data_IF_580387183533
#
_entry.id   IF_580387183533
#
_cell.length_a   1.000
_cell.length_b   1.000
_cell.length_c   1.000
_cell.angle_alpha   90.00
_cell.angle_beta   90.00
_cell.angle_gamma   90.00
#
_symmetry.space_group_name_H-M   'P 1'
#
loop_
_entity.id
_entity.type
_entity.pdbx_description
1 polymer ?
#
# COMPACT_ATOMS: atom_id res chain seq x y z
N UNK A 1 6.70 1.15 -27.32
CA UNK A 1 6.78 -0.37 -27.03
C UNK A 1 5.23 -0.81 -26.82
N UNK A 2 5.60 -2.37 -27.07
CA UNK A 2 3.62 -3.36 -26.84
C UNK A 2 4.15 -4.36 -27.02
N UNK A 3 3.04 -5.22 -26.63
CA UNK A 3 3.03 -6.46 -26.33
C UNK A 3 3.83 -7.22 -25.93
N UNK A 4 4.79 -8.22 -26.11
CA UNK A 4 5.63 -8.97 -25.51
C UNK A 4 7.01 -8.33 -25.14
N UNK A 5 7.58 -7.21 -26.14
CA UNK A 5 8.41 -6.32 -26.00
C UNK A 5 8.35 -5.90 -24.50
N UNK A 6 6.96 -5.09 -24.67
CA UNK A 6 6.54 -4.46 -23.53
C UNK A 6 6.52 -4.89 -22.02
N UNK A 7 5.85 -6.11 -22.57
CA UNK A 7 5.86 -7.57 -21.10
C UNK A 7 7.12 -7.93 -19.91
N UNK A 8 7.97 -8.13 -21.23
CA UNK A 8 9.48 -8.17 -21.12
C UNK A 8 10.04 -6.81 -20.35
N UNK A 9 10.26 -6.29 -21.06
CA UNK A 9 10.36 -3.72 -19.86
C UNK A 9 10.13 -4.30 -18.75
N UNK A 10 8.56 -4.29 -18.42
CA UNK A 10 7.97 -4.43 -17.51
C UNK A 10 8.75 -5.54 -16.16
N UNK A 11 8.78 -6.54 -16.73
CA UNK A 11 9.14 -7.57 -15.96
C UNK A 11 11.28 -7.40 -15.28
N UNK A 12 11.84 -6.71 -16.26
CA UNK A 12 13.28 -6.50 -16.03
C UNK A 12 12.72 -5.26 -15.00
N UNK A 13 12.43 -4.14 -15.54
CA UNK A 13 12.02 -3.07 -14.47
C UNK A 13 11.68 -3.32 -12.80
N UNK A 14 11.29 -3.97 -12.91
CA UNK A 14 9.84 -4.75 -11.56
C UNK A 14 11.31 -5.43 -11.22
N UNK A 15 12.26 -6.39 -11.93
CA UNK A 15 13.39 -7.05 -10.79
C UNK A 15 14.43 -6.12 -10.58
N UNK A 16 14.62 -4.63 -11.60
CA UNK A 16 15.45 -3.66 -10.77
C UNK A 16 15.00 -3.26 -9.90
N UNK A 17 14.07 -2.48 -9.72
CA UNK A 17 13.56 -1.75 -8.12
C UNK A 17 13.22 -2.93 -6.97
N UNK A 18 13.18 -4.19 -7.45
CA UNK A 18 12.84 -5.19 -6.20
C UNK A 18 14.42 -4.92 -5.70
N UNK A 19 15.58 -5.34 -6.59
CA UNK A 19 17.11 -5.95 -6.10
C UNK A 19 17.19 -4.58 -5.76
N UNK A 20 16.93 -3.18 -6.17
CA UNK A 20 17.24 -1.93 -5.45
C UNK A 20 16.87 -1.92 -3.89
N UNK A 21 15.59 -2.10 -3.82
CA UNK A 21 14.78 -2.33 -2.24
C UNK A 21 15.48 -3.03 -1.67
N UNK A 22 15.81 -4.41 -1.61
CA UNK A 22 16.26 -5.23 -1.33
C UNK A 22 17.68 -5.08 -0.76
N UNK A 23 18.77 -4.22 -1.88
CA UNK A 23 19.81 -3.95 -1.15
C UNK A 23 19.48 -2.70 -0.84
N UNK A 24 19.38 -1.98 -0.58
CA UNK A 24 18.95 -0.18 0.00
C UNK A 24 18.35 -0.42 1.20
N UNK A 25 17.27 -1.39 1.41
CA UNK A 25 16.32 -1.65 2.66
C UNK A 25 16.88 -2.72 3.45
N UNK A 26 17.80 -3.45 2.38
CA UNK A 26 18.71 -4.62 3.82
C UNK A 26 20.21 -3.75 4.44
N UNK A 27 20.66 -2.52 3.62
CA UNK A 27 21.51 -1.70 4.04
C UNK A 27 20.85 -1.00 5.22
N UNK A 28 20.10 -0.39 4.99
CA UNK A 28 19.62 0.47 6.37
C UNK A 28 18.44 -0.39 7.09
N UNK A 29 18.86 -1.98 7.03
CA UNK A 29 18.12 -3.02 8.04
C UNK A 29 16.31 -2.57 8.07
N UNK A 30 15.59 -1.98 7.05
CA UNK A 30 13.95 -1.60 6.89
C UNK A 30 14.05 -0.46 8.20
N UNK A 31 15.03 0.52 8.56
CA UNK A 31 15.04 1.57 9.99
C UNK A 31 13.44 2.71 9.06
N UNK A 32 13.59 3.13 7.70
CA UNK A 32 12.11 3.72 7.07
C UNK A 32 11.07 3.10 7.15
N UNK A 33 10.77 1.67 7.02
CA UNK A 33 9.61 1.37 6.99
C UNK A 33 9.37 0.76 8.45
N UNK A 34 9.60 1.05 9.30
CA UNK A 34 10.03 0.81 11.15
C UNK A 34 9.50 2.40 11.28
N UNK A 35 9.23 3.20 10.48
CA UNK A 35 8.54 5.21 10.18
C UNK A 35 7.32 5.15 10.72
N UNK A 36 6.22 3.67 10.65
CA UNK A 36 4.86 3.79 10.71
C UNK A 36 4.10 4.12 9.28
N UNK A 37 4.26 2.95 8.47
CA UNK A 37 3.38 3.21 7.85
C UNK A 37 2.02 2.40 8.01
N UNK A 38 0.80 2.84 8.04
CA UNK A 38 -0.11 1.92 8.69
C UNK A 38 -0.73 1.88 7.55
N UNK A 39 -1.82 0.76 7.11
CA UNK A 39 -2.71 0.22 6.67
C UNK A 39 -3.68 0.51 7.26
N UNK A 40 -4.72 2.02 6.63
CA UNK A 40 -5.96 2.18 6.85
C UNK A 40 -6.93 1.76 6.00
N UNK A 41 -8.14 1.74 6.96
CA UNK A 41 -9.62 1.48 5.82
C UNK A 41 -9.78 1.09 4.51
N UNK A 42 -8.94 1.89 3.62
CA UNK A 42 -8.97 1.53 2.21
C UNK A 42 -8.28 0.51 1.80
N UNK A 43 -6.91 0.52 2.59
CA UNK A 43 -6.04 -0.40 2.10
C UNK A 43 -6.21 -1.69 2.44
N UNK A 44 -7.43 -2.07 3.66
CA UNK A 44 -7.88 -3.38 3.69
C UNK A 44 -8.97 -3.86 2.15
N UNK A 45 -9.56 -2.99 1.66
CA UNK A 45 -10.01 -2.71 0.03
C UNK A 45 -9.04 -3.74 -0.48
N UNK A 46 -7.91 -3.18 -1.25
CA UNK A 46 -6.80 -3.88 -1.90
C UNK A 46 -6.60 -4.97 -1.56
N UNK A 47 -6.08 -5.45 0.05
CA UNK A 47 -5.75 -6.62 0.29
C UNK A 47 -6.68 -7.49 0.31
N UNK A 48 -8.38 -7.55 0.73
CA UNK A 48 -9.39 -7.99 0.42
C UNK A 48 -9.31 -8.64 -1.39
N UNK A 49 -9.25 -7.88 -2.03
CA UNK A 49 -8.87 -8.18 -3.78
C UNK A 49 -7.85 -8.96 -3.87
N UNK A 50 -7.07 -8.49 -3.05
CA UNK A 50 -5.23 -9.49 -3.56
C UNK A 50 -5.41 -10.90 -2.88
N UNK A 51 -6.16 -11.12 -2.15
CA UNK A 51 -6.34 -12.59 -1.14
C UNK A 51 -7.37 -13.42 -2.31
N UNK A 52 -8.46 -12.34 -3.22
CA UNK A 52 -8.89 -13.05 -4.03
C UNK A 52 -8.56 -14.09 -5.68
N UNK A 53 -7.72 -12.80 -5.95
CA UNK A 53 -6.95 -12.48 -7.06
C UNK A 53 -5.88 -13.84 -6.81
N UNK A 54 -4.85 -13.64 -5.35
CA UNK A 54 -3.17 -14.29 -5.32
C UNK A 54 -3.60 -15.59 -4.37
N UNK A 55 -3.70 -16.51 -4.77
CA UNK A 55 -3.90 -17.58 -3.63
C UNK A 55 -2.14 -17.74 -3.13
N UNK A 56 -1.23 -17.12 -3.25
CA UNK A 56 0.10 -17.10 -2.39
C UNK A 56 -0.32 -15.73 -1.53
N UNK A 57 -0.85 -15.00 -2.02
CA UNK A 57 -0.62 -14.21 -1.03
C UNK A 57 -1.26 -14.34 0.73
N UNK A 58 -2.52 -15.18 0.69
CA UNK A 58 -2.60 -15.55 1.80
C UNK A 58 -1.63 -16.28 2.67
N UNK A 59 -0.83 -17.47 1.95
CA UNK A 59 -0.11 -18.37 2.60
C UNK A 59 1.30 -17.17 3.06
N UNK A 60 1.55 -16.14 2.26
CA UNK A 60 2.55 -15.40 2.84
C UNK A 60 2.05 -14.32 3.67
N UNK A 61 0.87 -13.90 3.94
CA UNK A 61 0.37 -13.38 4.79
C UNK A 61 0.10 -13.86 6.54
N UNK A 62 -0.14 -15.36 6.16
CA UNK A 62 -0.22 -15.82 7.53
C UNK A 62 0.84 -16.26 7.76
N UNK A 63 1.60 -16.60 7.46
CA UNK A 63 3.29 -16.94 7.99
C UNK A 63 4.09 -15.65 7.94
N UNK A 64 4.14 -14.63 7.75
CA UNK A 64 4.27 -13.56 8.07
C UNK A 64 3.07 -12.99 9.92
N UNK A 65 2.37 -12.88 9.65
CA UNK A 65 1.31 -12.27 10.64
C UNK A 65 1.89 -13.35 12.09
N UNK A 66 2.11 -14.45 11.53
CA UNK A 66 2.60 -15.70 12.75
C UNK A 66 4.26 -14.92 13.28
N UNK A 67 5.18 -15.25 12.63
CA UNK A 67 6.08 -14.51 12.80
C UNK A 67 6.00 -13.20 13.44
N UNK A 68 4.84 -12.35 12.91
CA UNK A 68 4.78 -11.15 13.69
C UNK A 68 3.61 -11.05 15.31
N UNK A 69 2.74 -12.28 15.70
CA UNK A 69 2.58 -12.69 16.43
C UNK A 69 3.25 -12.77 17.51
N UNK A 70 4.71 -13.79 17.62
CA UNK A 70 5.60 -13.92 18.10
C UNK A 70 6.17 -12.42 19.27
N UNK A 71 6.53 -11.13 18.12
CA UNK A 71 6.62 -10.32 18.81
C UNK A 71 5.88 -9.60 19.28
N UNK A 72 4.17 -9.39 18.96
CA UNK A 72 3.48 -8.76 20.02
C UNK A 72 3.07 -9.42 20.64
N UNK A 73 3.19 -11.11 20.98
CA UNK A 73 3.54 -11.77 22.32
C UNK A 73 4.23 -11.21 23.40
N UNK A 74 6.09 -11.11 22.81
CA UNK A 74 6.69 -10.66 23.87
C UNK A 74 6.65 -9.09 23.84
N UNK A 75 6.07 -7.90 23.29
CA UNK A 75 5.59 -7.05 23.98
C UNK A 75 4.86 -6.95 24.84
N UNK A 76 3.37 -7.66 25.07
CA UNK A 76 3.07 -7.63 26.11
C UNK A 76 3.31 -8.33 26.97
N UNK A 77 4.40 -9.42 27.26
CA UNK A 77 4.91 -9.66 28.55
C UNK A 77 5.80 -8.87 29.17
N UNK A 78 6.36 -7.72 28.16
CA UNK A 78 7.08 -6.55 28.63
C UNK A 78 6.28 -5.78 29.27
N UNK A 79 5.14 -5.36 28.63
CA UNK A 79 3.84 -4.59 28.76
C UNK A 79 3.39 -5.19 30.50
N UNK A 80 2.93 -6.16 30.53
CA UNK A 80 2.71 -6.35 32.10
C UNK A 80 3.90 -6.41 33.10
N UNK A 81 4.71 -6.93 32.92
CA UNK A 81 6.02 -6.60 33.65
C UNK A 81 5.91 -4.89 34.07
N UNK A 82 5.53 -4.49 33.26
CA UNK A 82 5.64 -2.67 33.41
C UNK A 82 4.84 -2.46 34.11
N UNK A 83 3.43 -2.91 33.84
CA UNK A 83 2.03 -2.44 34.72
C UNK A 83 2.39 -2.99 35.97
N UNK A 84 2.96 -4.52 36.50
CA UNK A 84 2.92 -4.98 37.86
C UNK A 84 4.03 -4.14 38.39
N UNK A 85 5.00 -3.22 37.54
CA UNK A 85 5.83 -2.50 38.34
C UNK A 85 5.07 -1.16 38.77
N UNK A 86 4.44 -0.73 37.76
CA UNK A 86 3.87 0.64 38.05
C UNK A 86 2.63 0.82 39.29
N UNK A 87 1.95 -0.28 38.90
CA UNK A 87 0.86 -0.63 40.01
C UNK A 87 1.80 -0.96 41.63
N UNK A 88 3.33 -1.11 41.70
CA UNK A 88 3.89 -1.57 43.27
C UNK A 88 4.13 0.07 43.24
N UNK A 89 4.47 0.73 42.31
CA UNK A 89 5.75 1.69 42.51
C UNK A 89 4.28 2.92 42.88
N UNK A 90 3.59 3.31 41.90
CA UNK A 90 2.64 4.19 42.00
C UNK A 90 0.85 4.19 42.99
N UNK A 91 0.77 3.05 42.83
CA UNK A 91 -0.37 2.74 43.92
C UNK A 91 -1.49 3.20 44.05
N UNK A 92 -1.94 4.04 45.20
CA UNK A 92 -3.03 4.79 45.37
C UNK A 92 -3.52 6.18 44.81
N UNK A 93 -2.21 6.88 44.32
CA UNK A 93 -2.03 8.08 44.05
C UNK A 93 -2.17 8.23 42.40
N UNK A 94 -1.88 7.03 42.03
CA UNK A 94 -2.38 6.86 40.32
C UNK A 94 -3.48 5.85 39.96
N UNK A 95 -5.01 6.05 40.76
CA UNK A 95 -5.33 4.05 40.77
C UNK A 95 -6.46 4.59 39.58
N UNK A 96 -6.68 5.48 39.30
CA UNK A 96 -7.60 5.84 37.71
C UNK A 96 -6.46 5.62 36.57
N UNK A 97 -5.49 6.20 36.66
CA UNK A 97 -4.49 5.60 35.74
C UNK A 97 -3.81 4.15 35.53
N UNK A 98 -3.35 3.36 36.59
CA UNK A 98 -3.33 2.36 36.50
C UNK A 98 -4.73 1.38 36.18
N UNK A 99 -6.00 1.53 36.28
CA UNK A 99 -6.91 1.14 35.81
C UNK A 99 -6.99 0.67 34.16
N UNK A 100 -7.02 2.70 33.69
CA UNK A 100 -7.12 2.57 33.03
C UNK A 100 -5.82 1.91 31.98
N UNK A 101 -4.84 2.16 32.41
CA UNK A 101 -3.43 1.01 31.98
C UNK A 101 -3.67 -0.37 31.80
N UNK A 102 -4.55 -1.03 32.75
CA UNK A 102 -5.14 -2.32 32.54
C UNK A 102 -6.30 -2.81 31.94
N UNK A 103 -6.69 -1.60 31.67
CA UNK A 103 -8.26 -1.98 30.23
C UNK A 103 -7.07 -2.20 28.77
N UNK A 104 -6.10 -1.31 28.78
CA UNK A 104 -4.95 -1.09 27.44
C UNK A 104 -3.96 -2.03 27.58
N UNK A 105 -3.83 -2.80 28.66
CA UNK A 105 -2.95 -4.22 28.46
C UNK A 105 -3.79 -5.02 28.16
N UNK A 106 -5.39 -5.25 28.37
CA UNK A 106 -6.38 -6.36 28.20
C UNK A 106 -6.40 -5.75 26.62
N UNK A 107 -6.69 -4.77 26.19
CA UNK A 107 -6.50 -5.05 24.70
C UNK A 107 -5.44 -5.18 23.94
N UNK A 108 -4.55 -5.28 24.70
CA UNK A 108 -3.40 -5.44 24.21
C UNK A 108 -3.08 -7.09 23.79
N UNK A 109 -3.98 -7.93 24.62
CA UNK A 109 -3.83 -8.89 25.67
C UNK A 109 -4.88 -9.75 23.96
N UNK A 110 -6.02 -9.57 24.34
CA UNK A 110 -7.12 -9.84 22.86
C UNK A 110 -6.70 -9.56 21.71
N UNK A 111 -5.83 -8.59 21.41
CA UNK A 111 -4.95 -8.59 19.90
C UNK A 111 -4.21 -9.68 19.71
N UNK A 112 -3.19 -10.02 20.69
CA UNK A 112 -2.24 -10.72 20.81
C UNK A 112 -2.83 -12.06 20.74
N UNK A 113 -3.76 -12.58 21.00
CA UNK A 113 -4.35 -13.95 21.14
C UNK A 113 -5.13 -13.74 19.59
N UNK A 114 -5.87 -12.66 19.12
CA UNK A 114 -6.05 -13.10 17.70
C UNK A 114 -5.25 -12.65 16.50
N UNK A 115 -4.32 -12.55 16.87
CA UNK A 115 -3.04 -12.23 15.91
C UNK A 115 -2.31 -13.71 15.76
N UNK A 116 -2.36 -14.24 16.64
CA UNK A 116 -2.21 -15.71 17.01
C UNK A 116 -2.45 -16.80 16.55
N UNK A 117 -3.87 -16.64 16.20
CA UNK A 117 -4.71 -17.90 15.90
C UNK A 117 -4.60 -17.64 14.33
N UNK A 118 -5.58 -19.05 14.27
CA UNK A 118 -6.60 -19.21 12.60
C UNK A 118 -7.36 -18.84 11.91
N UNK A 119 -7.13 -17.35 12.50
CA UNK A 119 -8.58 -16.35 11.75
C UNK A 119 -8.72 -16.09 10.23
N UNK A 120 -9.89 -16.60 9.63
CA UNK A 120 -9.73 -16.26 8.68
C UNK A 120 -10.06 -15.01 7.93
N UNK A 121 -9.33 -14.86 6.72
CA UNK A 121 -9.16 -13.42 6.46
C UNK A 121 -10.18 -13.24 5.54
N UNK A 122 -11.38 -12.68 6.27
CA UNK A 122 -12.57 -11.94 5.90
C UNK A 122 -12.13 -10.05 6.41
N UNK A 123 -13.41 -9.44 5.76
CA UNK A 123 -13.27 -8.29 5.97
C UNK A 123 -13.02 -7.71 7.40
N UNK A 124 -14.36 -8.13 8.20
CA UNK A 124 -13.95 -7.87 9.70
C UNK A 124 -12.87 -8.26 10.33
N UNK A 125 -12.32 -9.85 10.04
CA UNK A 125 -10.84 -9.71 10.64
C UNK A 125 -9.55 -8.90 10.11
N UNK A 126 -9.60 -8.69 9.24
CA UNK A 126 -8.59 -7.52 8.31
C UNK A 126 -8.64 -6.30 9.13
N UNK A 127 -10.11 -5.51 9.60
CA UNK A 127 -10.38 -4.63 9.95
C UNK A 127 -9.71 -4.84 11.54
N UNK A 128 -9.94 -6.04 12.16
CA UNK A 128 -9.09 -5.91 13.48
C UNK A 128 -7.72 -5.89 13.39
N UNK A 129 -6.76 -6.57 12.51
CA UNK A 129 -5.24 -5.61 11.94
C UNK A 129 -4.85 -4.62 12.16
N UNK A 130 -5.76 -3.85 11.15
CA UNK A 130 -5.57 -2.24 11.20
C UNK A 130 -5.89 -1.68 12.82
N UNK A 131 -6.17 -1.99 14.10
CA UNK A 131 -6.32 -1.61 14.79
C UNK A 131 -5.05 -1.61 16.04
N UNK A 132 -4.01 -2.71 15.21
CA UNK A 132 -3.01 -2.93 15.91
C UNK A 132 -2.22 -1.21 15.95
N UNK A 133 -2.70 -0.29 15.28
CA UNK A 133 -1.86 0.71 15.59
C UNK A 133 -2.06 1.58 16.48
N UNK A 134 -3.55 1.84 16.75
CA UNK A 134 -4.31 2.31 17.56
C UNK A 134 -4.27 1.72 19.23
N UNK A 135 -4.11 0.95 19.38
CA UNK A 135 -3.73 -0.02 20.26
C UNK A 135 -2.32 0.22 21.07
N UNK A 136 -1.37 -0.10 20.35
CA UNK A 136 0.09 0.74 20.56
C UNK A 136 0.15 2.32 21.06
N UNK A 137 -0.85 2.80 20.00
CA UNK A 137 -0.33 4.58 20.56
C UNK A 137 -0.76 4.52 21.67
N UNK A 138 -2.19 4.16 21.91
CA UNK A 138 -2.60 4.42 23.22
C UNK A 138 -2.68 3.89 24.62
N UNK A 139 -1.66 2.59 24.09
CA UNK A 139 -0.81 2.40 25.60
C UNK A 139 0.22 3.17 25.79
N UNK A 140 1.01 3.62 24.45
CA UNK A 140 2.35 4.31 24.68
C UNK A 140 1.89 5.43 25.09
N UNK A 141 0.36 6.23 24.59
CA UNK A 141 0.46 7.73 24.92
C UNK A 141 0.23 7.60 26.60
N UNK A 142 -0.82 6.38 27.27
CA UNK A 142 -1.01 6.62 28.64
C UNK A 142 -0.16 6.15 29.52
N UNK A 143 0.85 5.52 28.95
CA UNK A 143 2.23 5.19 29.78
C UNK A 143 2.82 6.21 30.04
N UNK A 144 2.92 7.73 29.31
CA UNK A 144 3.67 8.53 28.98
C UNK A 144 3.32 9.48 30.67
N UNK A 145 1.83 9.19 31.07
CA UNK A 145 1.29 9.51 32.77
C UNK A 145 2.57 9.51 33.86
N UNK A 146 3.19 8.58 33.35
CA UNK A 146 3.81 7.25 34.48
C UNK A 146 5.56 7.88 34.08
N UNK A 147 6.64 8.68 35.07
CA UNK A 147 7.91 9.29 34.61
C UNK A 147 8.36 8.30 34.59
N UNK A 148 8.81 7.80 33.51
CA UNK A 148 10.40 6.58 33.27
C UNK A 148 9.72 4.83 32.72
N UNK A 149 8.03 5.13 32.55
CA UNK A 149 7.95 4.04 32.15
C UNK A 149 7.92 3.40 30.61
N UNK A 150 7.91 4.79 29.61
CA UNK A 150 8.92 4.31 28.39
C UNK A 150 10.37 3.96 28.86
N UNK A 151 11.00 4.61 29.44
CA UNK A 151 12.59 3.96 29.81
C UNK A 151 12.43 2.43 30.24
N UNK A 152 11.53 2.49 30.94
CA UNK A 152 11.15 0.52 31.86
C UNK A 152 10.89 -0.36 30.59
N UNK A 153 9.63 0.00 29.58
CA UNK A 153 9.58 -0.99 28.37
C UNK A 153 10.83 -1.23 27.39
N UNK A 154 11.65 -0.29 27.32
CA UNK A 154 12.82 -0.50 26.67
C UNK A 154 13.73 -1.28 27.45
N UNK A 155 14.10 -1.28 28.88
CA UNK A 155 15.06 -1.72 29.59
C UNK A 155 14.62 -3.22 29.96
N UNK A 156 13.42 -3.47 30.33
CA UNK A 156 12.40 -4.92 30.46
C UNK A 156 12.25 -5.71 29.22
N UNK A 157 11.95 -5.03 27.51
CA UNK A 157 11.84 -5.85 26.84
C UNK A 157 12.69 -6.62 26.61
N UNK A 158 12.38 -8.19 26.14
CA UNK A 158 13.53 -8.88 25.69
C UNK A 158 14.12 -8.58 23.67
N UNK A 159 14.62 -9.76 23.75
CA UNK A 159 15.50 -9.59 22.11
C UNK A 159 14.29 -9.65 20.98
N UNK A 160 13.20 -9.98 21.74
CA UNK A 160 11.80 -10.26 20.68
C UNK A 160 11.00 -9.10 20.72
N UNK A 161 11.40 -8.21 21.46
CA UNK A 161 10.55 -7.27 21.91
C UNK A 161 10.65 -6.20 21.28
N UNK A 162 9.90 -5.37 20.43
CA UNK A 162 9.87 -4.12 19.32
C UNK A 162 9.83 -2.97 20.35
N UNK A 163 9.83 -3.11 21.71
CA UNK A 163 10.84 -1.56 22.34
C UNK A 163 11.63 -1.57 22.70
N UNK A 164 12.64 -2.89 22.04
CA UNK A 164 14.16 -2.67 22.25
C UNK A 164 14.56 -2.33 20.53
N UNK A 165 14.48 -0.53 20.22
CA UNK A 165 14.66 -0.52 18.97
C UNK A 165 16.48 0.12 19.16
N UNK A 166 17.49 -0.26 18.44
CA UNK A 166 18.55 -0.15 18.47
C UNK A 166 19.05 1.05 19.28
N UNK A 167 19.33 1.31 20.81
CA UNK A 167 19.59 2.35 21.30
C UNK A 167 18.80 3.29 21.16
N UNK A 168 17.70 3.81 20.79
CA UNK A 168 16.66 4.95 20.87
C UNK A 168 15.21 4.85 21.56
N UNK A 169 15.35 5.87 22.40
CA UNK A 169 14.21 5.00 23.69
C UNK A 169 12.71 5.04 23.29
N UNK A 170 11.96 5.27 21.89
CA UNK A 170 10.66 4.74 21.64
C UNK A 170 10.59 4.67 19.92
N UNK A 171 11.02 3.76 19.08
CA UNK A 171 10.46 3.54 17.94
C UNK A 171 9.12 4.11 17.55
N UNK A 172 8.70 4.64 16.40
CA UNK A 172 7.49 4.69 15.62
C UNK A 172 7.31 3.19 15.41
N UNK A 173 5.72 3.11 15.50
CA UNK A 173 5.22 1.18 15.70
C UNK A 173 5.75 0.72 14.16
N UNK A 174 6.42 -0.61 13.92
CA UNK A 174 6.63 -1.39 12.82
C UNK A 174 5.32 -1.32 12.30
N UNK A 175 5.33 -1.64 10.85
CA UNK A 175 4.04 -1.80 10.49
C UNK A 175 4.05 -3.25 10.48
N UNK A 176 2.46 -4.01 10.80
CA UNK A 176 1.94 -5.47 11.11
C UNK A 176 2.14 -6.08 9.79
N UNK A 177 2.47 -5.82 8.37
CA UNK A 177 2.60 -6.39 7.63
C UNK A 177 3.95 -6.18 6.75
N UNK A 178 4.88 -5.81 7.50
CA UNK A 178 6.34 -5.82 7.30
C UNK A 178 6.79 -7.28 7.83
N UNK A 179 7.84 -7.75 7.90
CA UNK A 179 8.49 -8.35 8.70
C UNK A 179 10.30 -8.68 8.03
N UNK A 180 10.37 -9.78 7.15
CA UNK A 180 11.70 -9.55 5.67
C UNK A 180 10.69 -8.89 4.66
N UNK A 181 10.95 -7.78 5.07
CA UNK A 181 9.57 -7.16 3.48
C UNK A 181 8.65 -6.83 3.97
N UNK A 182 7.89 -6.13 2.78
CA UNK A 182 6.64 -6.26 2.83
C UNK A 182 5.70 -7.14 2.43
N UNK A 183 4.63 -7.76 3.48
CA UNK A 183 3.67 -8.84 3.58
C UNK A 183 2.93 -8.73 1.56
N UNK A 184 2.44 -7.97 2.04
CA UNK A 184 1.62 -7.13 0.91
C UNK A 184 1.94 -6.95 -0.52
N UNK A 185 3.00 -7.18 -0.50
CA UNK A 185 3.51 -7.03 -2.22
C UNK A 185 3.23 -5.95 -2.78
N UNK A 186 2.30 -5.91 -4.06
CA UNK A 186 1.73 -5.28 -4.84
C UNK A 186 0.38 -4.48 -4.26
N UNK A 187 0.17 -5.12 -3.44
CA UNK A 187 -1.73 -5.50 -2.94
C UNK A 187 -1.26 -4.02 -1.75
N UNK A 188 -0.01 -3.01 -1.55
CA UNK A 188 0.00 -2.57 -0.66
C UNK A 188 -0.98 -1.66 -0.65
N UNK A 189 -1.54 -0.51 0.16
CA UNK A 189 -2.24 0.78 0.07
C UNK A 189 -1.90 1.62 -0.68
N UNK A 190 -2.65 2.69 -1.28
CA UNK A 190 -2.14 3.98 -2.11
C UNK A 190 -1.01 4.80 -0.91
N UNK A 191 -1.22 4.91 0.62
CA UNK A 191 -0.88 5.47 1.47
C UNK A 191 0.05 4.58 2.66
N UNK A 192 0.64 3.83 2.31
CA UNK A 192 1.48 2.73 2.51
C UNK A 192 2.49 3.58 2.04
N UNK A 193 2.91 4.70 2.48
CA UNK A 193 4.35 5.60 2.42
C UNK A 193 5.51 4.36 1.78
N UNK A 194 5.79 4.17 0.57
CA UNK A 194 6.75 4.02 -0.41
C UNK A 194 6.37 5.63 -0.22
N UNK A 195 7.95 6.30 -0.37
CA UNK A 195 9.16 6.68 0.79
C UNK A 195 9.74 7.92 1.07
N UNK A 196 9.31 8.43 2.49
CA UNK A 196 10.70 9.34 2.93
C UNK A 196 11.49 8.61 2.93
N UNK A 197 12.31 8.22 1.74
CA UNK A 197 13.94 7.46 2.65
C UNK A 197 14.60 8.04 2.77
N UNK A 198 14.85 8.49 4.24
CA UNK A 198 15.93 9.38 5.07
C UNK A 198 16.86 8.25 5.25
N UNK A 199 16.79 7.14 5.04
CA UNK A 199 17.77 6.01 5.11
C UNK A 199 19.20 6.97 4.27
N UNK A 200 20.69 6.13 4.98
CA UNK A 200 21.53 5.95 3.94
C UNK A 200 22.03 4.79 3.51
N UNK A 201 21.98 3.76 2.83
CA UNK A 201 21.78 4.86 0.78
C UNK A 201 20.55 5.21 0.81
N UNK A 202 19.66 6.15 0.38
CA UNK A 202 18.69 7.00 0.29
C UNK A 202 17.73 6.06 -1.03
N UNK A 203 16.59 5.36 -1.00
CA UNK A 203 16.07 4.50 -2.28
C UNK A 203 15.68 5.42 -3.63
N UNK A 204 15.22 6.72 -3.41
CA UNK A 204 15.32 7.27 -4.59
C UNK A 204 16.19 7.77 -5.02
N UNK A 205 17.23 8.27 -4.45
CA UNK A 205 18.94 8.58 -5.15
C UNK A 205 19.43 7.14 -5.89
N UNK A 206 19.18 6.03 -4.83
CA UNK A 206 19.81 4.77 -5.74
C UNK A 206 18.75 4.10 -6.98
N UNK A 207 17.44 4.31 -6.88
CA UNK A 207 16.58 4.19 -8.19
C UNK A 207 16.89 5.07 -9.13
N UNK A 208 17.20 6.56 -8.85
CA UNK A 208 17.89 7.43 -9.99
C UNK A 208 18.92 7.18 -10.68
N UNK A 209 19.83 6.86 -9.93
CA UNK A 209 21.19 5.97 -10.57
C UNK A 209 21.20 4.93 -11.08
N UNK A 210 20.46 4.03 -10.71
CA UNK A 210 20.49 2.62 -11.04
C UNK A 210 19.44 2.76 -12.35
N UNK A 211 17.98 3.52 -12.79
CA UNK A 211 16.58 3.18 -13.09
C UNK A 211 16.64 4.50 -13.79
N UNK A 212 16.68 4.82 -14.93
CA UNK A 212 15.71 5.41 -15.70
C UNK A 212 14.31 6.12 -15.19
N UNK A 213 13.45 6.93 -15.95
CA UNK A 213 12.85 7.34 -15.18
C UNK A 213 11.34 6.69 -16.17
N UNK A 214 11.55 6.20 -17.24
CA UNK A 214 10.30 4.64 -17.62
C UNK A 214 10.71 3.66 -17.19
N UNK A 215 11.89 3.27 -17.04
CA UNK A 215 12.11 1.86 -16.26
C UNK A 215 11.63 2.35 -15.11
N UNK A 216 11.47 3.59 -14.46
CA UNK A 216 11.02 3.37 -12.76
C UNK A 216 9.04 3.39 -12.96
N UNK A 217 8.80 4.10 -13.96
CA UNK A 217 7.14 3.66 -14.34
C UNK A 217 6.49 2.81 -14.59
N UNK A 218 7.45 1.97 -15.83
CA UNK A 218 7.36 0.37 -15.98
C UNK A 218 7.17 -0.68 -14.56
N UNK A 219 8.48 -0.34 -14.04
CA UNK A 219 8.22 -1.19 -12.83
C UNK A 219 7.40 -1.35 -11.99
N UNK A 220 6.20 -0.25 -12.38
CA UNK A 220 5.12 -0.02 -11.34
C UNK A 220 4.13 -0.80 -11.85
N UNK A 221 3.96 -1.42 -12.96
CA UNK A 221 3.23 -2.28 -13.82
C UNK A 221 3.06 -3.58 -13.76
N UNK A 222 2.24 -4.26 -14.30
CA UNK A 222 2.28 -5.96 -14.32
C UNK A 222 2.12 -6.48 -15.53
N UNK A 223 2.95 -7.51 -16.02
CA UNK A 223 2.58 -8.14 -16.81
C UNK A 223 2.23 -9.45 -16.77
N UNK A 224 0.91 -9.49 -16.81
CA UNK A 224 -0.82 -10.26 -16.96
C UNK A 224 -1.55 -11.04 -18.15
N UNK A 225 -1.55 -11.45 -18.17
CA UNK A 225 -2.69 -11.88 -18.71
C UNK A 225 -4.41 -11.64 -18.85
N UNK A 226 -5.20 -11.57 -20.23
CA UNK A 226 -6.43 -11.04 -20.40
C UNK A 226 -7.28 -11.13 -19.13
N UNK A 227 -6.87 -12.53 -19.48
CA UNK A 227 -8.26 -13.38 -17.97
C UNK A 227 -7.97 -12.90 -17.03
N UNK A 228 -6.35 -12.54 -16.37
CA UNK A 228 -6.38 -11.87 -14.55
C UNK A 228 -6.95 -10.20 -15.06
N UNK A 229 -6.84 -9.88 -16.18
CA UNK A 229 -7.38 -8.25 -16.07
C UNK A 229 -8.56 -8.26 -16.15
N UNK A 230 -9.42 -9.62 -16.86
CA UNK A 230 -11.30 -9.60 -16.80
C UNK A 230 -11.68 -10.27 -15.30
N UNK A 231 -10.61 -10.89 -14.55
CA UNK A 231 -10.98 -11.18 -13.33
C UNK A 231 -10.67 -10.07 -11.88
N UNK A 232 -10.07 -9.38 -12.31
CA UNK A 232 -10.10 -8.36 -11.15
C UNK A 232 -10.79 -6.76 -11.63
N UNK A 233 -11.55 -7.14 -12.97
CA UNK A 233 -12.53 -6.29 -12.81
C UNK A 233 -14.33 -6.65 -12.90
N UNK A 234 -14.53 -7.63 -13.09
CA UNK A 234 -15.39 -8.93 -12.34
C UNK A 234 -15.58 -9.01 -10.77
N UNK A 235 -14.56 -8.95 -10.09
CA UNK A 235 -14.42 -9.51 -9.01
C UNK A 235 -14.83 -7.65 -8.23
N UNK A 236 -14.32 -6.91 -9.17
CA UNK A 236 -14.71 -5.33 -8.53
C UNK A 236 -16.10 -4.83 -8.33
N UNK A 237 -16.72 -5.51 -9.75
CA UNK A 237 -18.13 -5.24 -10.01
C UNK A 237 -18.78 -5.99 -9.06
N UNK A 238 -18.44 -7.68 -8.55
CA UNK A 238 -19.49 -8.09 -7.45
C UNK A 238 -18.98 -7.82 -5.70
N UNK A 239 -17.68 -7.16 -5.89
CA UNK A 239 -17.51 -5.99 -4.47
C UNK A 239 -18.38 -5.28 -4.21
N UNK A 240 -18.50 -4.10 -5.61
CA UNK A 240 -19.51 -2.80 -5.31
C UNK A 240 -18.24 -1.81 -5.15
N UNK A 241 -18.48 -0.64 -5.59
CA UNK A 241 -18.16 0.49 -6.10
C UNK A 241 -17.11 1.09 -5.02
N UNK A 242 -16.89 0.51 -3.49
CA UNK A 242 -15.95 0.76 -2.77
C UNK A 242 -14.49 -0.04 -3.19
N UNK A 243 -14.63 -0.65 -3.78
CA UNK A 243 -13.34 -1.40 -4.16
C UNK A 243 -13.16 -1.27 -5.35
N UNK A 244 -13.55 0.01 -6.00
CA UNK A 244 -13.32 0.07 -7.41
C UNK A 244 -11.89 0.90 -7.81
N UNK A 245 -10.13 0.31 -7.82
CA UNK A 245 -9.64 0.79 -8.59
C UNK A 245 -9.46 1.49 -9.79
N UNK A 246 -8.76 2.76 -9.89
CA UNK A 246 -8.25 3.14 -11.14
C UNK A 246 -7.08 1.85 -11.94
N UNK A 247 -8.08 1.62 -13.19
CA UNK A 247 -7.47 0.40 -13.92
C UNK A 247 -6.14 1.51 -15.55
N UNK A 248 -5.50 1.04 -14.85
CA UNK A 248 -4.47 1.10 -16.58
C UNK A 248 -4.22 -0.15 -17.11
N UNK A 249 -4.38 -0.16 -18.40
CA UNK A 249 -4.67 -1.25 -19.10
C UNK A 249 -3.58 -1.60 -20.85
N UNK A 250 -2.53 -1.69 -20.34
CA UNK A 250 -1.64 -1.73 -22.23
C UNK A 250 -2.37 -2.82 -22.59
N UNK A 251 -2.88 -2.84 -23.77
CA UNK A 251 -3.40 -4.09 -25.05
C UNK A 251 -3.65 -3.68 -26.23
N UNK A 252 -2.87 -4.17 -27.22
CA UNK A 252 -2.65 -3.96 -28.41
C UNK A 252 -4.04 -5.01 -29.13
N UNK A 253 -4.38 -5.86 -28.73
CA UNK A 253 -5.36 -6.77 -29.58
C UNK A 253 -6.87 -5.74 -29.17
N UNK A 254 -7.22 -5.81 -30.20
CA UNK A 254 -8.80 -4.71 -30.35
C UNK A 254 -9.69 -5.25 -29.73
N UNK A 255 -10.22 -7.41 -30.04
CA UNK A 255 -10.82 -8.22 -29.66
C UNK A 255 -10.94 -8.05 -27.61
N UNK A 256 -9.79 -7.94 -27.16
CA UNK A 256 -9.97 -7.60 -25.98
C UNK A 256 -10.46 -6.03 -25.45
N UNK A 257 -10.11 -4.91 -26.01
CA UNK A 257 -10.94 -4.14 -25.74
C UNK A 257 -12.29 -3.92 -25.67
N UNK A 258 -13.01 -4.49 -26.81
CA UNK A 258 -14.64 -4.34 -26.45
C UNK A 258 -14.83 -5.71 -25.36
N UNK A 259 -14.43 -6.29 -24.84
CA UNK A 259 -14.52 -7.22 -23.91
C UNK A 259 -14.54 -6.39 -22.49
N UNK A 260 -13.47 -5.82 -22.44
CA UNK A 260 -13.31 -5.19 -21.61
C UNK A 260 -13.95 -3.92 -21.05
N UNK A 261 -14.80 -2.99 -22.12
CA UNK A 261 -15.36 -2.56 -22.27
C UNK A 261 -17.13 -2.97 -21.71
N UNK A 262 -17.31 -4.02 -22.52
CA UNK A 262 -18.47 -4.91 -21.83
C UNK A 262 -18.24 -5.15 -20.22
N UNK A 263 -17.39 -5.44 -19.84
CA UNK A 263 -17.30 -5.79 -18.48
C UNK A 263 -17.40 -4.16 -17.29
N UNK A 264 -16.75 -3.74 -17.92
CA UNK A 264 -16.73 -1.83 -17.11
C UNK A 264 -17.96 -1.57 -17.21
N UNK A 265 -18.95 -1.75 -18.41
CA UNK A 265 -20.60 -1.46 -18.26
C UNK A 265 -20.93 -1.64 -17.37
N UNK A 266 -21.01 -3.04 -16.54
CA UNK A 266 -21.55 -3.89 -15.79
C UNK A 266 -21.71 -2.93 -14.64
N UNK A 267 -20.54 -2.32 -13.88
CA UNK A 267 -20.89 -1.49 -13.13
C UNK A 267 -21.84 -0.46 -13.00
N UNK A 268 -22.67 -0.16 -11.77
CA UNK A 268 -23.58 0.38 -11.73
C UNK A 268 -23.34 2.36 -12.10
N UNK A 269 -24.04 2.87 -12.72
CA UNK A 269 -23.35 4.19 -13.27
C UNK A 269 -23.36 4.47 -14.97
N UNK A 270 -22.97 6.08 -14.68
CA UNK A 270 -22.96 5.62 -16.68
C UNK A 270 -21.67 5.34 -16.94
N UNK A 271 -21.50 5.28 -18.02
CA UNK A 271 -20.25 5.37 -18.57
C UNK A 271 -19.84 6.30 -19.40
N UNK A 272 -18.79 7.20 -19.53
CA UNK A 272 -18.18 8.52 -20.09
C UNK A 272 -17.31 7.89 -20.69
N UNK A 273 -17.25 7.96 -22.24
CA UNK A 273 -15.81 7.28 -22.93
C UNK A 273 -15.44 8.22 -23.89
N UNK A 274 -14.27 8.42 -23.54
CA UNK A 274 -13.24 9.42 -24.22
C UNK A 274 -12.12 8.83 -25.00
N UNK A 275 -11.64 9.39 -26.33
CA UNK A 275 -11.08 9.06 -27.55
C UNK A 275 -10.25 9.80 -27.36
N UNK A 276 -8.64 9.83 -26.94
CA UNK A 276 -7.68 10.78 -27.32
C UNK A 276 -6.55 9.85 -28.21
N UNK A 277 -6.87 10.69 -29.47
CA UNK A 277 -6.53 10.19 -30.95
C UNK A 277 -4.60 10.13 -31.18
N UNK A 278 -4.16 11.42 -30.12
CA UNK A 278 -2.86 11.37 -30.37
C UNK A 278 -1.73 10.90 -29.40
N UNK A 279 -2.69 9.84 -28.24
CA UNK A 279 -1.88 9.44 -27.45
C UNK A 279 -2.90 9.87 -26.02
N UNK A 280 -2.92 9.52 -25.00
CA UNK A 280 -3.12 10.09 -23.65
C UNK A 280 -2.35 11.16 -22.86
N UNK A 281 -2.51 11.75 -23.11
CA UNK A 281 -1.97 12.82 -21.78
C UNK A 281 -3.38 14.20 -21.66
N UNK A 282 -3.64 14.42 -20.46
CA UNK A 282 -4.13 15.32 -19.36
C UNK A 282 -3.50 15.58 -18.15
N UNK A 283 -3.56 16.95 -18.12
CA UNK A 283 -2.84 18.01 -16.71
C UNK A 283 -4.04 16.97 -15.94
N UNK A 284 -3.07 17.03 -14.35
CA UNK A 284 -3.54 16.57 -13.30
C UNK A 284 -5.31 17.50 -13.09
N UNK A 285 -4.75 18.96 -13.58
CA UNK A 285 -6.09 19.78 -13.16
C UNK A 285 -7.27 19.52 -14.48
N UNK A 286 -7.05 19.15 -15.37
CA UNK A 286 -7.96 18.80 -16.46
C UNK A 286 -8.87 17.50 -16.06
N UNK A 287 -7.87 16.85 -15.68
CA UNK A 287 -8.73 15.15 -15.41
C UNK A 287 -9.34 15.95 -13.95
N UNK A 288 -8.67 16.31 -13.03
CA UNK A 288 -9.81 16.36 -11.76
C UNK A 288 -11.23 17.04 -11.97
N UNK A 289 -11.37 18.20 -13.10
CA UNK A 289 -12.45 18.88 -13.55
C UNK A 289 -13.51 17.75 -14.61
N UNK A 290 -12.83 17.04 -15.01
CA UNK A 290 -13.62 15.35 -15.45
C UNK A 290 -14.00 15.24 -14.35
N UNK A 291 -13.76 14.26 -13.61
CA UNK A 291 -13.81 13.56 -12.10
C UNK A 291 -14.57 14.43 -11.33
N UNK A 292 -14.43 15.50 -11.29
CA UNK A 292 -15.69 16.56 -10.34
C UNK A 292 -17.19 16.29 -11.62
N UNK A 293 -16.72 16.39 -12.78
CA UNK A 293 -18.39 16.76 -13.48
C UNK A 293 -18.94 15.35 -13.69
N UNK A 294 -18.20 14.18 -13.80
CA UNK A 294 -18.28 13.07 -14.23
C UNK A 294 -18.35 12.04 -13.45
N UNK A 295 -17.33 12.16 -12.25
CA UNK A 295 -16.69 10.24 -11.97
C UNK A 295 -17.37 10.16 -10.54
N UNK A 296 -17.77 10.61 -9.57
CA UNK A 296 -18.65 9.75 -8.16
C UNK A 296 -19.34 8.72 -8.48
N UNK A 297 -20.47 8.68 -9.09
CA UNK A 297 -21.42 7.78 -9.69
C UNK A 297 -20.64 6.98 -10.83
N UNK A 298 -20.01 7.69 -11.91
CA UNK A 298 -19.88 6.79 -13.30
C UNK A 298 -18.96 6.63 -13.47
N UNK A 299 -18.08 5.48 -14.45
CA UNK A 299 -17.09 5.61 -15.15
C UNK A 299 -16.88 6.08 -16.03
N UNK A 300 -15.71 6.67 -16.02
CA UNK A 300 -14.46 7.31 -16.70
C UNK A 300 -13.80 5.94 -17.39
N UNK A 301 -14.14 6.18 -19.00
CA UNK A 301 -13.22 5.17 -20.14
C UNK A 301 -12.24 5.77 -20.84
N UNK A 302 -11.29 5.87 -21.09
CA UNK A 302 -10.43 6.44 -21.76
C UNK A 302 -10.17 5.32 -22.81
N UNK A 303 -9.28 5.93 -24.18
CA UNK A 303 -8.81 5.09 -25.08
C UNK A 303 -7.63 5.91 -25.58
N UNK A 304 -6.67 5.05 -26.15
CA UNK A 304 -5.30 6.15 -26.65
C UNK A 304 -4.58 4.81 -27.19
N UNK A 305 -4.02 5.37 -28.45
CA UNK A 305 -3.16 4.69 -29.06
C UNK A 305 -1.57 4.33 -28.10
N UNK A 306 -1.42 5.22 -27.43
CA UNK A 306 -0.21 4.90 -26.88
C UNK A 306 -0.47 5.79 -25.19
N UNK A 307 0.58 5.64 -23.88
CA UNK A 307 0.69 6.87 -23.09
C UNK A 307 1.66 6.22 -22.29
N UNK A 308 2.29 7.41 -22.00
CA UNK A 308 3.98 7.82 -21.68
C UNK A 308 3.94 7.97 -20.00
N UNK A 309 4.66 7.86 -19.18
CA UNK A 309 5.42 8.11 -17.95
C UNK A 309 4.55 9.47 -17.46
N UNK A 310 4.98 10.28 -17.91
CA UNK A 310 4.77 12.06 -17.70
C UNK A 310 3.13 11.40 -17.36
N UNK A 311 2.10 11.49 -18.20
CA UNK A 311 0.73 11.11 -18.01
C UNK A 311 0.22 10.07 -17.16
N UNK A 312 1.30 9.53 -17.34
CA UNK A 312 0.54 8.22 -15.41
C UNK A 312 1.22 8.95 -14.43
N UNK A 313 1.76 10.19 -14.72
CA UNK A 313 1.97 10.70 -13.04
C UNK A 313 0.72 11.71 -12.65
N UNK A 314 0.90 12.48 -14.07
CA UNK A 314 -0.76 13.25 -13.73
C UNK A 314 -1.32 12.96 -13.30
N UNK A 315 -2.07 11.17 -14.02
CA UNK A 315 -3.34 10.69 -13.70
C UNK A 315 -3.26 10.42 -12.62
N UNK A 316 -1.93 9.55 -11.65
CA UNK A 316 -2.05 9.48 -10.61
C UNK A 316 -1.79 10.80 -9.35
N UNK A 317 -2.04 11.89 -10.16
CA UNK A 317 -2.04 12.60 -9.27
C UNK A 317 -3.29 13.02 -8.90
N UNK A 318 -4.01 13.50 -9.54
CA UNK A 318 -5.56 13.42 -9.79
C UNK A 318 -6.22 12.77 -9.11
N UNK A 319 -6.23 11.46 -9.66
CA UNK A 319 -6.44 10.25 -8.70
C UNK A 319 -6.30 10.19 -6.98
N UNK A 320 -5.16 10.76 -6.87
CA UNK A 320 -5.05 10.73 -5.05
C UNK A 320 -5.77 11.96 -4.44
N UNK A 321 -5.77 12.65 -5.22
CA UNK A 321 -6.67 14.19 -4.99
C UNK A 321 -8.34 13.66 -5.00
N UNK A 322 -8.48 13.30 -5.99
CA UNK A 322 -10.37 12.71 -6.33
C UNK A 322 -10.42 11.95 -5.10
N UNK A 323 -9.89 11.11 -4.96
CA UNK A 323 -9.48 10.02 -3.88
C UNK A 323 -10.21 10.70 -2.48
N UNK A 324 -9.26 12.11 -2.05
CA UNK A 324 -8.97 12.37 -0.26
C UNK A 324 -10.20 13.37 -0.78
N UNK A 325 -10.76 13.53 -1.54
CA UNK A 325 -11.87 14.79 -1.89
C UNK A 325 -13.41 13.66 -1.85
N UNK A 326 -13.55 12.32 -1.98
CA UNK A 326 -14.47 11.65 -1.83
C UNK A 326 -15.12 12.29 -3.44
N UNK A 327 -14.77 12.12 -4.47
CA UNK A 327 -15.40 12.23 -5.98
C UNK A 327 -14.80 11.33 -6.58
N UNK A 328 -13.82 10.32 -6.24
CA UNK A 328 -13.50 9.37 -7.64
C UNK A 328 -14.50 8.22 -7.75
N UNK A 329 -15.31 8.21 -8.70
CA UNK A 329 -15.73 6.98 -9.26
C UNK A 329 -14.84 6.03 -9.95
N UNK A 330 -15.52 5.61 -11.12
CA UNK A 330 -14.50 4.67 -11.81
C UNK A 330 -14.04 5.20 -12.49
N UNK A 331 -12.29 4.63 -12.90
CA UNK A 331 -11.79 4.75 -14.11
C UNK A 331 -10.80 3.84 -14.47
N UNK A 332 -11.35 3.66 -16.09
CA UNK A 332 -10.36 3.05 -16.65
C UNK A 332 -9.59 3.42 -17.47
N UNK A 333 -8.17 3.55 -17.78
CA UNK A 333 -7.49 3.82 -19.26
C UNK A 333 -7.19 2.78 -19.91
N UNK A 334 -7.22 2.39 -21.35
CA UNK A 334 -6.56 1.49 -22.14
C UNK A 334 -5.83 2.36 -23.39
N UNK A 335 -4.80 1.53 -23.38
CA UNK A 335 -3.58 1.87 -24.45
C UNK A 335 -3.44 1.10 -25.31
N UNK A 336 -2.63 1.04 -26.38
CA UNK A 336 -2.12 0.44 -27.21
C UNK A 336 -1.17 -0.33 -26.90
N UNK A 337 -0.18 1.15 -26.55
CA UNK A 337 1.19 0.64 -26.31
C UNK A 337 1.78 1.93 -25.40
N UNK A 338 3.44 1.65 -24.84
CA UNK A 338 3.79 2.53 -24.65
C UNK A 338 5.27 3.50 -24.59
N UNK A 339 4.76 4.73 -24.17
CA UNK A 339 5.58 5.66 -25.84
C UNK A 339 6.99 5.70 -24.79
N UNK A 340 7.86 5.88 -25.49
CA UNK A 340 9.37 5.47 -24.47
C UNK A 340 10.18 6.41 -26.26
N UNK A 341 11.39 6.69 -25.58
CA UNK A 341 11.35 7.56 -24.39
C UNK A 341 10.51 8.50 -24.16
N UNK A 342 10.38 8.94 -23.04
CA UNK A 342 9.58 10.16 -22.49
C UNK A 342 10.40 11.36 -22.49
N UNK A 343 10.08 12.43 -23.17
CA UNK A 343 10.67 13.60 -24.05
C UNK A 343 11.32 14.18 -22.93
N UNK A 344 11.16 14.41 -21.49
CA UNK A 344 11.65 14.54 -20.53
C UNK A 344 10.58 13.78 -18.94
N UNK A 345 11.70 13.78 -18.24
CA UNK A 345 10.69 12.99 -16.91
C UNK A 345 10.12 13.78 -16.33
N UNK A 346 8.92 13.70 -15.65
CA UNK A 346 8.02 14.27 -14.54
C UNK A 346 8.68 15.16 -13.64
N UNK A 347 8.55 16.52 -13.09
CA UNK A 347 9.39 17.34 -12.25
C UNK A 347 9.05 16.88 -11.05
N UNK A 348 7.99 15.76 -10.21
CA UNK A 348 8.39 14.63 -9.53
C UNK A 348 9.50 13.64 -9.45
N UNK A 349 10.10 13.38 -10.62
CA UNK A 349 11.16 12.40 -10.34
C UNK A 349 12.18 13.21 -10.07
N UNK A 350 12.70 14.18 -10.33
CA UNK A 350 13.49 15.06 -9.65
C UNK A 350 13.99 15.68 -8.43
N UNK A 351 12.58 15.60 -7.99
CA UNK A 351 12.44 16.40 -6.66
C UNK A 351 12.55 15.53 -5.85
N UNK A 352 13.88 15.87 -4.89
CA UNK A 352 14.29 14.98 -3.25
C UNK A 352 12.90 14.10 -2.84
N UNK A 353 11.98 14.07 -3.32
CA UNK A 353 10.57 13.36 -2.64
C UNK A 353 10.09 12.63 -3.55
N UNK A 354 9.91 11.32 -3.13
CA UNK A 354 9.11 10.30 -3.95
C UNK A 354 8.03 10.03 -3.35
N UNK A 355 6.79 11.03 -4.29
CA UNK A 355 5.71 10.91 -3.96
C UNK A 355 5.71 9.69 -5.38
N UNK A 356 4.70 8.65 -4.65
CA UNK A 356 4.58 7.27 -5.71
C UNK A 356 2.98 7.62 -6.07
N UNK A 357 2.57 8.72 -6.68
CA UNK A 357 1.05 8.69 -7.10
C UNK A 357 0.73 7.83 -8.15
N UNK A 358 1.58 6.68 -8.47
CA UNK A 358 1.12 5.42 -9.34
C UNK A 358 0.95 4.42 -8.59
N UNK A 359 1.67 4.25 -6.94
CA UNK A 359 1.08 3.17 -6.33
C UNK A 359 -0.19 2.81 -5.73
N UNK A 360 -1.29 3.35 -6.02
CA UNK A 360 -2.34 2.92 -6.24
C UNK A 360 -3.58 2.48 -7.28
N UNK A 361 -2.40 2.74 -8.65
CA UNK A 361 -2.81 2.70 -9.83
C UNK A 361 -2.75 0.54 -10.08
N UNK A 362 -3.90 0.31 -10.50
CA UNK A 362 -3.42 -0.84 -11.04
C UNK A 362 -2.95 -1.03 -12.88
N UNK A 363 -1.43 -1.14 -12.94
CA UNK A 363 -1.07 -0.62 -13.91
C UNK A 363 -1.13 -2.33 -14.11
N UNK A 364 -1.62 -2.75 -15.87
CA UNK A 364 -1.46 -3.57 -16.33
C UNK A 364 -0.89 -3.65 -17.81
N UNK A 365 0.32 -4.67 -18.25
CA UNK A 365 0.71 -4.79 -19.84
C UNK A 365 -0.05 -5.96 -20.19
N UNK A 366 -0.90 -6.33 -21.16
CA UNK A 366 -0.99 -7.65 -21.36
C UNK A 366 0.13 -8.11 -22.45
N UNK A 367 0.28 -9.56 -21.58
CA UNK A 367 1.13 -10.47 -22.26
C UNK A 367 0.30 -11.15 -23.54
N UNK A 368 0.79 -10.93 -24.63
CA UNK A 368 0.56 -11.83 -25.67
C UNK A 368 0.97 -13.46 -25.33
N UNK A 369 -0.09 -14.62 -25.37
CA UNK A 369 -0.08 -15.60 -24.81
C UNK A 369 1.29 -16.47 -25.62
#
# INVERSE_FOLDING_TARGET
MQGRELADAVRDAAHKLEDTIQRVCGACEYTCCDSGTMVGSHGLRRITKGLRLNQQLAGRLRRGLQQRAVEVSADLETIERVADMLTTSYGEDYRAELQELAELTEQWRQFAQFISSEFEFSVQNLDRLIAYSAIRHNLLRHLSVFPGSHSALVNLGGPDSSFRFRGRKLAPPRCLFHVEGCLLGIYKPLHCANFFCSGEPNLLDECQKRMDFDEFVLANMRAESIEFVKSAIMLENELGHAYWEPKIVLISDERHLEQLHELVRQRPGRVERRHEPAGFYLSSEELLQLIRAHGRTNTLVFTAPSVGGPALYELGIALQQAHNDDILGGLILIADSFAVPSFAPHPLWSDQMMSQPLGGLDMYVVAPD
#
